data_IF_994659507572
#
_entry.id   IF_994659507572
#
_cell.length_a   1.000
_cell.length_b   1.000
_cell.length_c   1.000
_cell.angle_alpha   90.00
_cell.angle_beta   90.00
_cell.angle_gamma   90.00
#
_symmetry.space_group_name_H-M   'P 1'
#
loop_
_entity.id
_entity.type
_entity.pdbx_description
1 polymer ?
#
# COMPACT_ATOMS: atom_id res chain seq x y z
N UNK A 1 7.75 -6.34 -49.05
CA UNK A 1 6.33 -7.10 -48.55
C UNK A 1 7.55 -7.33 -47.02
N UNK A 2 8.14 -8.27 -47.32
CA UNK A 2 9.22 -9.25 -46.31
C UNK A 2 9.51 -7.86 -44.96
N UNK A 3 10.10 -7.24 -45.31
CA UNK A 3 11.31 -5.93 -44.85
C UNK A 3 9.94 -5.17 -43.62
N UNK A 4 9.26 -4.82 -44.18
CA UNK A 4 8.34 -4.11 -43.09
C UNK A 4 7.61 -5.22 -42.15
N UNK A 5 7.44 -6.53 -42.10
CA UNK A 5 7.34 -7.32 -41.06
C UNK A 5 8.39 -7.67 -40.49
N UNK A 6 9.28 -7.18 -40.41
CA UNK A 6 10.72 -7.68 -39.86
C UNK A 6 10.69 -6.15 -38.75
N UNK A 7 10.50 -5.54 -39.25
CA UNK A 7 10.38 -3.75 -38.95
C UNK A 7 9.61 -3.48 -37.67
N UNK A 8 8.59 -4.22 -37.98
CA UNK A 8 7.40 -4.16 -37.14
C UNK A 8 7.46 -5.39 -35.68
N UNK A 9 8.01 -6.73 -36.02
CA UNK A 9 8.44 -7.63 -35.45
C UNK A 9 9.72 -7.07 -34.14
N UNK A 10 10.67 -6.10 -34.71
CA UNK A 10 11.48 -5.51 -33.87
C UNK A 10 11.21 -4.41 -32.89
N UNK A 11 10.10 -3.29 -33.79
CA UNK A 11 9.66 -2.35 -33.24
C UNK A 11 8.73 -3.24 -31.79
N UNK A 12 7.78 -4.24 -32.09
CA UNK A 12 7.05 -4.52 -30.88
C UNK A 12 8.26 -5.47 -29.69
N UNK A 13 9.27 -6.32 -30.54
CA UNK A 13 10.32 -6.23 -29.54
C UNK A 13 10.95 -5.71 -28.70
N UNK A 14 11.64 -4.32 -28.99
CA UNK A 14 11.87 -2.97 -28.54
C UNK A 14 11.01 -2.37 -27.53
N UNK A 15 9.15 -2.39 -27.76
CA UNK A 15 9.10 -2.01 -27.08
C UNK A 15 8.17 -2.51 -25.54
N UNK A 16 8.81 -4.79 -25.78
CA UNK A 16 8.02 -5.29 -25.12
C UNK A 16 9.62 -4.83 -23.83
N UNK A 17 11.04 -5.02 -24.35
CA UNK A 17 12.06 -4.37 -23.86
C UNK A 17 12.57 -3.48 -22.53
N UNK A 18 10.90 -2.43 -22.87
CA UNK A 18 10.55 -0.86 -21.70
C UNK A 18 10.60 -1.47 -20.32
N UNK A 19 11.74 -1.59 -19.58
CA UNK A 19 11.43 -1.35 -18.40
C UNK A 19 10.57 -0.57 -18.12
N UNK A 20 9.15 -1.13 -17.51
CA UNK A 20 8.17 -0.35 -16.03
C UNK A 20 8.70 -0.13 -15.32
N UNK A 21 8.74 1.27 -15.21
CA UNK A 21 9.23 1.73 -13.76
C UNK A 21 8.67 1.10 -12.67
N UNK A 22 9.01 0.23 -12.14
CA UNK A 22 8.42 -0.07 -10.32
C UNK A 22 8.44 0.54 -9.42
N UNK A 23 7.69 1.66 -9.42
CA UNK A 23 7.72 2.60 -7.57
C UNK A 23 7.63 1.80 -6.75
N UNK A 24 8.21 1.77 -5.98
CA UNK A 24 7.95 0.78 -5.00
C UNK A 24 6.76 1.24 -4.20
N UNK A 25 5.86 1.28 -4.24
CA UNK A 25 4.70 1.33 -3.23
C UNK A 25 4.27 0.55 -1.80
N UNK A 26 3.60 1.17 -0.97
CA UNK A 26 3.77 0.98 0.46
C UNK A 26 2.35 0.18 0.62
N UNK A 27 2.43 -1.02 1.62
CA UNK A 27 1.95 -2.25 1.19
C UNK A 27 0.25 -1.86 1.86
N UNK A 28 -0.72 -1.83 1.11
CA UNK A 28 -1.82 -1.64 1.58
C UNK A 28 -2.53 -2.48 1.95
N UNK A 29 -3.50 -2.42 3.05
CA UNK A 29 -3.87 -3.59 3.26
C UNK A 29 -5.06 -3.59 3.14
N UNK A 30 -5.62 -4.50 2.54
CA UNK A 30 -7.44 -4.09 1.83
C UNK A 30 -8.09 -4.95 2.75
N UNK A 31 -9.25 -4.17 3.22
CA UNK A 31 -10.15 -4.71 3.81
C UNK A 31 -10.30 -4.74 4.96
N UNK A 32 -11.49 -4.33 6.07
CA UNK A 32 -11.39 -4.04 7.16
C UNK A 32 -10.98 -5.27 8.24
N UNK A 33 -11.12 -6.43 7.81
CA UNK A 33 -10.90 -7.41 8.71
C UNK A 33 -9.10 -7.25 8.41
N UNK A 34 -8.71 -7.42 7.53
CA UNK A 34 -7.02 -7.60 7.80
C UNK A 34 -6.50 -6.16 7.88
N UNK A 35 -7.40 -4.86 8.09
CA UNK A 35 -6.52 -3.44 8.70
C UNK A 35 -7.13 -3.56 10.12
N UNK A 36 -7.98 -4.17 10.40
CA UNK A 36 -8.16 -4.58 12.19
C UNK A 36 -7.06 -5.48 12.67
N UNK A 37 -6.45 -6.90 11.85
CA UNK A 37 -5.43 -6.91 12.13
C UNK A 37 -4.10 -6.85 11.70
N UNK A 38 -3.72 -5.56 11.36
CA UNK A 38 -2.47 -5.23 11.08
C UNK A 38 -2.13 -5.38 10.01
N UNK A 39 -2.75 -5.58 8.87
CA UNK A 39 -2.53 -5.98 7.89
C UNK A 39 -2.43 -7.66 7.80
N UNK A 40 -2.72 -8.43 8.38
CA UNK A 40 -2.52 -9.61 8.40
C UNK A 40 -3.64 -10.43 7.67
N UNK A 41 -3.65 -9.81 6.32
CA UNK A 41 -4.70 -10.58 5.42
C UNK A 41 -4.33 -12.36 4.94
N UNK A 42 -2.89 -12.57 4.92
CA UNK A 42 -2.58 -13.47 4.00
C UNK A 42 -3.00 -14.86 4.45
N UNK A 43 -3.28 -14.69 5.87
CA UNK A 43 -2.77 -16.19 6.80
C UNK A 43 -4.80 -16.40 6.71
N UNK A 44 -6.04 -15.56 6.42
CA UNK A 44 -7.47 -15.67 7.11
C UNK A 44 -8.31 -15.55 5.96
N UNK A 45 -7.55 -14.67 5.20
CA UNK A 45 -8.63 -14.04 4.72
C UNK A 45 -9.15 -15.77 3.14
N UNK A 46 -10.10 -16.22 3.37
CA UNK A 46 -11.40 -17.00 3.13
C UNK A 46 -12.82 -16.99 2.36
N UNK A 47 -12.70 -15.27 2.35
CA UNK A 47 -13.93 -15.03 1.78
C UNK A 47 -13.65 -14.29 0.29
N UNK A 48 -14.17 -12.84 -0.45
CA UNK A 48 -14.13 -12.25 -1.56
C UNK A 48 -12.73 -11.86 -1.55
N UNK A 49 -12.42 -11.21 -0.66
CA UNK A 49 -10.64 -10.64 -0.57
C UNK A 49 -9.71 -11.61 -0.85
N UNK A 50 -9.98 -13.33 -0.27
CA UNK A 50 -8.89 -13.87 -0.71
C UNK A 50 -8.51 -13.77 -2.43
N UNK A 51 -8.81 -13.23 -3.74
CA UNK A 51 -8.63 -13.33 -4.44
C UNK A 51 -7.46 -12.10 -4.50
N UNK A 52 -7.91 -11.22 -3.57
CA UNK A 52 -6.12 -10.15 -3.72
C UNK A 52 -4.90 -10.78 -2.53
N UNK A 53 -5.77 -11.00 -1.53
CA UNK A 53 -4.94 -11.99 -0.53
C UNK A 53 -3.54 -12.75 -0.73
N UNK A 54 -4.95 -13.75 -0.86
CA UNK A 54 -4.15 -15.26 -1.21
C UNK A 54 -5.18 -16.17 -1.94
N UNK A 55 -5.01 -16.81 -3.22
CA UNK A 55 -5.79 -17.51 -3.82
C UNK A 55 -6.34 -18.80 -2.86
N UNK A 56 -5.24 -19.18 -2.53
CA UNK A 56 -5.55 -20.74 -1.81
C UNK A 56 -6.71 -20.59 -1.16
N UNK A 57 -7.32 -19.33 -0.34
CA UNK A 57 -8.21 -18.87 0.75
C UNK A 57 -9.40 -19.21 -0.13
N UNK A 58 -9.85 -19.13 -1.54
CA UNK A 58 -11.00 -19.85 -1.85
C UNK A 58 -11.44 -20.61 -2.15
N UNK A 59 -10.59 -21.91 -1.63
CA UNK A 59 -11.24 -23.19 -1.65
C UNK A 59 -11.05 -23.36 0.18
N UNK A 60 -11.23 -22.43 0.91
CA UNK A 60 -11.16 -23.09 2.30
C UNK A 60 -12.71 -23.38 2.86
N UNK A 61 -13.63 -22.12 1.84
CA UNK A 61 -15.07 -22.22 2.10
C UNK A 61 -15.95 -22.12 1.24
N UNK A 62 -16.97 -23.32 0.58
CA UNK A 62 -17.75 -23.25 -0.44
C UNK A 62 -18.62 -22.07 -0.12
N UNK A 63 -18.65 -21.28 -0.31
CA UNK A 63 -19.85 -19.98 -0.65
C UNK A 63 -19.55 -19.45 -1.74
N UNK A 64 -20.90 -18.44 -2.05
CA UNK A 64 -20.50 -17.01 -3.24
C UNK A 64 -20.57 -15.79 -2.31
N UNK A 65 -19.70 -15.25 -2.40
CA UNK A 65 -19.59 -13.92 -1.87
C UNK A 65 -18.88 -12.95 -2.93
N UNK A 66 -19.79 -11.62 -2.39
CA UNK A 66 -19.46 -10.76 -3.04
C UNK A 66 -19.52 -9.23 -2.96
N UNK A 67 -18.55 -8.29 -2.58
CA UNK A 67 -18.27 -7.68 -1.64
C UNK A 67 -17.70 -6.18 -2.49
N UNK A 68 -18.58 -5.25 -2.15
CA UNK A 68 -17.83 -4.11 -2.43
C UNK A 68 -17.12 -3.62 -1.04
N UNK A 69 -15.52 -3.20 -1.69
CA UNK A 69 -14.81 -2.52 0.26
C UNK A 69 -13.75 -1.62 -0.46
N UNK A 70 -13.96 -0.16 0.20
CA UNK A 70 -13.21 0.90 0.40
C UNK A 70 -12.88 1.09 1.60
N UNK A 71 -11.50 1.86 1.86
CA UNK A 71 -10.86 2.13 3.37
C UNK A 71 -9.39 2.68 2.57
N UNK A 72 -9.22 3.24 3.70
CA UNK A 72 -8.24 4.18 3.58
C UNK A 72 -7.17 3.49 5.31
N UNK A 73 -5.87 3.99 5.26
CA UNK A 73 -4.56 4.01 6.49
C UNK A 73 -3.65 4.94 6.48
N UNK A 74 -3.57 5.90 7.73
CA UNK A 74 -2.86 6.40 7.73
C UNK A 74 -1.01 5.46 8.46
N UNK A 75 -0.25 5.29 7.58
CA UNK A 75 0.88 4.84 8.90
C UNK A 75 2.17 5.26 8.97
N UNK A 76 2.62 5.81 9.88
CA UNK A 76 3.84 6.22 10.83
C UNK A 76 4.44 5.82 10.97
N UNK A 77 5.81 5.95 10.52
CA UNK A 77 7.19 5.10 10.64
C UNK A 77 8.01 5.72 11.76
N UNK A 78 8.28 5.06 13.05
CA UNK A 78 9.56 6.35 13.74
C UNK A 78 9.07 7.22 14.43
N UNK A 79 7.59 7.36 14.44
CA UNK A 79 7.16 8.73 15.04
C UNK A 79 6.94 9.79 14.21
N UNK A 80 6.95 9.83 13.09
CA UNK A 80 7.51 11.22 12.31
C UNK A 80 6.33 11.94 12.51
N UNK A 81 5.00 11.70 12.90
CA UNK A 81 3.83 12.57 13.11
C UNK A 81 3.69 13.34 14.14
N UNK A 82 4.22 12.09 15.03
CA UNK A 82 4.36 12.90 16.31
C UNK A 82 5.46 14.12 16.48
N UNK A 83 6.87 13.93 15.93
CA UNK A 83 7.65 14.62 15.44
C UNK A 83 6.73 16.33 14.78
N UNK A 84 6.36 16.23 14.13
CA UNK A 84 5.46 17.14 12.69
C UNK A 84 4.87 18.14 14.06
N UNK A 85 3.80 17.08 14.70
CA UNK A 85 2.99 17.62 15.71
C UNK A 85 3.86 18.58 16.42
N UNK A 86 5.16 18.17 17.63
CA UNK A 86 5.42 18.91 18.42
C UNK A 86 6.54 20.26 17.72
N UNK A 87 6.65 19.91 16.15
CA UNK A 87 7.24 20.99 15.32
C UNK A 87 6.37 21.99 15.54
N UNK A 88 5.47 21.73 15.27
CA UNK A 88 3.80 22.59 15.26
C UNK A 88 3.37 23.47 16.57
N UNK A 89 3.90 23.20 17.52
CA UNK A 89 3.79 24.04 18.93
C UNK A 89 4.88 23.84 19.86
N UNK A 90 6.14 23.70 18.81
CA UNK A 90 7.59 24.90 18.96
C UNK A 90 7.42 26.14 19.08
N UNK A 91 7.74 26.80 20.32
CA UNK A 91 7.91 28.13 20.15
C UNK A 91 9.50 28.69 19.65
N UNK A 92 9.80 29.53 18.31
CA UNK A 92 10.67 30.14 18.35
C UNK A 92 10.86 31.28 18.62
N UNK A 93 10.67 31.80 19.56
CA UNK A 93 10.71 32.96 20.19
C UNK A 93 10.90 33.13 21.64
N UNK A 94 10.72 31.78 22.08
CA UNK A 94 11.60 31.49 23.79
C UNK A 94 13.34 30.76 23.26
N UNK A 95 13.80 31.59 23.65
CA UNK A 95 15.58 31.15 23.05
C UNK A 95 15.57 30.42 24.77
N UNK A 96 14.89 29.92 25.63
CA UNK A 96 15.34 29.14 27.02
C UNK A 96 16.09 27.96 26.48
N UNK A 97 17.19 27.19 27.08
CA UNK A 97 18.14 26.34 27.56
C UNK A 97 17.00 24.80 26.89
N UNK A 98 15.83 24.96 27.79
CA UNK A 98 14.85 23.63 27.21
C UNK A 98 14.02 24.08 26.20
N UNK A 99 14.51 24.78 25.23
CA UNK A 99 13.27 24.91 23.99
C UNK A 99 14.28 24.79 23.24
N UNK A 100 15.85 24.95 23.29
CA UNK A 100 17.12 24.60 22.36
C UNK A 100 17.03 23.00 22.40
N UNK A 101 17.10 22.51 23.76
CA UNK A 101 16.95 20.60 24.09
C UNK A 101 15.47 20.20 23.21
N UNK A 102 14.72 20.37 22.96
CA UNK A 102 13.36 20.25 22.29
C UNK A 102 13.49 19.97 21.24
N UNK A 103 13.95 21.15 20.47
CA UNK A 103 14.61 21.42 19.09
C UNK A 103 15.61 20.78 18.85
N UNK A 104 16.47 20.48 19.14
CA UNK A 104 17.28 19.20 18.83
C UNK A 104 16.80 17.67 18.74
N UNK A 105 15.53 17.12 19.98
CA UNK A 105 15.27 16.06 20.53
C UNK A 105 14.15 15.98 19.13
N UNK A 106 13.26 16.92 18.18
CA UNK A 106 12.40 17.20 17.80
C UNK A 106 13.12 16.89 16.34
N UNK A 107 14.37 17.75 16.28
CA UNK A 107 15.06 16.97 14.64
C UNK A 107 15.94 16.07 14.73
N UNK A 108 16.30 15.56 15.43
CA UNK A 108 16.72 13.89 15.98
C UNK A 108 15.71 13.08 15.29
N UNK A 109 14.27 13.47 15.62
CA UNK A 109 13.59 12.10 15.88
C UNK A 109 12.87 12.62 14.00
N UNK A 110 12.79 13.59 14.00
CA UNK A 110 12.94 13.86 12.38
C UNK A 110 13.78 12.95 11.50
N UNK A 111 15.57 13.37 11.63
CA UNK A 111 16.14 12.66 10.96
C UNK A 111 16.39 11.46 11.53
N UNK A 112 15.43 10.54 11.86
CA UNK A 112 15.65 9.37 12.14
C UNK A 112 15.42 8.38 10.65
N UNK A 113 16.78 7.82 10.63
CA UNK A 113 16.35 6.70 9.07
C UNK A 113 15.75 6.05 8.68
N UNK A 114 14.98 6.15 8.02
CA UNK A 114 13.64 5.32 7.29
C UNK A 114 12.51 5.45 8.37
N UNK A 115 12.89 6.60 8.73
CA UNK A 115 10.87 7.81 9.20
C UNK A 115 10.36 8.29 8.17
N UNK A 116 9.01 7.67 8.07
CA UNK A 116 7.99 8.01 7.26
C UNK A 116 6.60 8.27 7.54
N UNK A 117 6.04 9.47 6.60
CA UNK A 117 4.70 8.75 7.10
C UNK A 117 3.86 8.80 5.82
N UNK A 118 2.76 7.83 5.60
CA UNK A 118 1.83 7.70 4.23
C UNK A 118 0.62 7.42 4.52
N UNK A 119 -0.18 7.64 3.33
CA UNK A 119 -1.31 7.44 3.81
C UNK A 119 -1.84 6.51 2.19
N UNK A 120 -2.56 5.53 2.49
CA UNK A 120 -3.04 4.07 1.88
C UNK A 120 -4.61 4.74 1.54
N UNK A 121 -4.82 4.01 0.34
CA UNK A 121 -6.40 3.83 0.05
C UNK A 121 -6.71 2.64 -0.74
N UNK A 122 -7.50 2.02 -0.90
CA UNK A 122 -7.78 1.00 -1.82
C UNK A 122 -9.58 0.99 -1.62
N UNK A 123 -9.84 0.48 -3.04
CA UNK A 123 -11.63 0.64 -3.68
C UNK A 123 -11.72 -0.47 -4.62
N UNK A 124 -12.74 -1.71 -4.19
CA UNK A 124 -12.80 -2.54 -5.21
C UNK A 124 -14.22 -3.42 -4.96
N UNK A 125 -14.58 -3.83 -5.88
CA UNK A 125 -15.29 -5.04 -6.23
C UNK A 125 -14.89 -6.63 -6.27
N UNK A 126 -15.10 -7.43 -5.39
CA UNK A 126 -14.56 -8.96 -5.37
C UNK A 126 -15.40 -9.51 -5.28
N UNK A 127 -15.53 -10.81 -6.06
CA UNK A 127 -16.15 -12.11 -6.26
C UNK A 127 -15.54 -12.92 -6.27
N UNK A 128 -16.42 -14.38 -5.02
CA UNK A 128 -15.80 -15.61 -5.19
C UNK A 128 -16.98 -16.26 -5.15
N UNK A 129 -16.69 -17.50 -6.17
CA UNK A 129 -18.02 -18.13 -6.13
C UNK A 129 -17.19 -20.27 -6.55
N UNK A 130 -18.01 -20.64 -6.89
CA UNK A 130 -17.56 -22.24 -6.83
C UNK A 130 -18.43 -22.68 -7.77
N UNK A 131 -17.69 -23.88 -8.46
CA UNK A 131 -18.57 -24.74 -9.50
C UNK A 131 -17.82 -26.18 -9.40
N UNK A 132 -18.92 -27.28 -8.45
CA UNK A 132 -18.32 -27.92 -8.06
C UNK A 132 -17.38 -28.27 -6.69
N UNK A 133 -16.23 -28.44 -7.01
CA UNK A 133 -14.99 -28.71 -6.17
C UNK A 133 -14.25 -27.08 -6.77
N UNK A 134 -13.97 -26.52 -7.47
CA UNK A 134 -13.25 -25.65 -8.32
C UNK A 134 -13.40 -24.54 -7.78
N UNK A 135 -12.67 -23.76 -7.09
CA UNK A 135 -12.79 -22.44 -6.26
C UNK A 135 -12.62 -21.43 -7.95
N UNK A 136 -13.63 -20.27 -7.87
CA UNK A 136 -12.72 -18.88 -8.33
C UNK A 136 -13.11 -18.14 -8.02
N UNK A 137 -12.78 -16.88 -8.11
CA UNK A 137 -12.30 -15.29 -7.78
C UNK A 137 -12.11 -14.23 -9.00
N UNK A 138 -12.64 -13.60 -9.21
CA UNK A 138 -12.17 -12.20 -9.75
C UNK A 138 -12.90 -11.19 -8.68
N UNK A 139 -11.59 -10.04 -9.28
CA UNK A 139 -11.85 -8.22 -8.68
C UNK A 139 -11.31 -7.56 -9.54
N UNK A 140 -12.15 -6.34 -9.43
CA UNK A 140 -11.75 -4.93 -10.10
C UNK A 140 -11.76 -4.35 -8.82
N UNK A 141 -10.64 -4.30 -8.30
CA UNK A 141 -9.55 -3.19 -7.13
C UNK A 141 -8.38 -1.84 -8.03
N UNK A 142 -8.71 -0.97 -7.38
CA UNK A 142 -7.85 -0.03 -7.31
C UNK A 142 -7.08 0.32 -5.71
N UNK A 143 -5.44 0.31 -5.82
CA UNK A 143 -5.17 0.95 -4.54
C UNK A 143 -4.15 1.79 -4.80
N UNK A 144 -4.43 3.05 -4.32
CA UNK A 144 -3.59 4.26 -4.51
C UNK A 144 -2.39 4.54 -3.32
N UNK A 145 -1.69 4.69 -3.63
CA UNK A 145 -0.77 5.04 -2.57
C UNK A 145 -0.46 6.38 -2.35
N UNK A 146 -0.21 7.56 -1.51
CA UNK A 146 0.52 8.98 -1.34
C UNK A 146 1.05 9.30 0.01
N UNK A 147 1.85 9.68 -0.17
CA UNK A 147 2.44 10.36 0.72
C UNK A 147 4.36 10.00 0.79
N UNK A 148 4.77 11.04 1.52
CA UNK A 148 6.15 10.33 1.42
C UNK A 148 7.00 11.66 1.99
N UNK A 149 7.56 11.75 3.37
CA UNK A 149 8.52 12.76 3.99
C UNK A 149 9.30 11.42 4.28
N UNK A 150 9.94 11.69 3.85
CA UNK A 150 11.48 10.50 3.68
C UNK A 150 12.59 11.40 4.41
N UNK A 151 12.85 11.52 5.93
CA UNK A 151 13.90 12.13 6.68
C UNK A 151 15.27 11.43 5.74
N UNK A 152 16.41 11.68 5.07
CA UNK A 152 17.49 11.74 4.61
C UNK A 152 18.84 11.47 5.89
#
# INVERSE_FOLDING_TARGET
MSYYRSVRAVAILVGLMIPAQAMALEFVAVGPRAMGMGGAGVAVTTDALATYWNPAGLAMTQTVDIRIQGGGQVIDRLGIADAVHDLEKFSTSDTSNANLARAQDIAARINSPGATVSINGSAGLYIKGHFGEHAFGVNVSDVATGGGVVAT
#
